data_IF_759289900500
#
_entry.id   IF_759289900500
#
_cell.length_a   1.000
_cell.length_b   1.000
_cell.length_c   1.000
_cell.angle_alpha   90.00
_cell.angle_beta   90.00
_cell.angle_gamma   90.00
#
_symmetry.space_group_name_H-M   'P 1'
#
loop_
_entity.id
_entity.type
_entity.pdbx_description
1 polymer ?
#
# COMPACT_ATOMS: atom_id res chain seq x y z
N UNK A 1 -3.92 29.87 19.08
CA UNK A 1 -3.43 28.47 19.58
C UNK A 1 -1.91 28.84 19.18
N UNK A 2 -1.35 29.42 20.18
CA UNK A 2 0.37 29.22 19.99
C UNK A 2 0.98 27.28 19.41
N UNK A 3 1.40 27.14 18.37
CA UNK A 3 2.15 26.15 18.20
C UNK A 3 3.09 25.76 19.10
N UNK A 4 2.92 24.63 19.82
CA UNK A 4 4.81 24.61 20.20
C UNK A 4 5.73 24.73 19.78
N UNK A 5 7.21 25.84 20.20
CA UNK A 5 8.15 25.54 19.76
C UNK A 5 9.04 24.30 20.02
N UNK A 6 9.86 24.09 19.09
CA UNK A 6 10.65 22.66 18.75
C UNK A 6 11.46 22.63 19.50
N UNK A 7 12.21 21.43 20.57
CA UNK A 7 12.89 21.47 21.80
C UNK A 7 14.28 20.71 21.09
N UNK A 8 14.25 21.28 19.78
CA UNK A 8 15.48 20.66 18.79
C UNK A 8 16.20 21.80 17.95
N UNK A 9 17.51 21.61 18.15
CA UNK A 9 18.39 22.38 17.14
C UNK A 9 18.50 22.28 15.88
N UNK A 10 17.78 22.79 15.39
CA UNK A 10 17.52 22.91 14.01
C UNK A 10 17.05 23.99 13.52
N UNK A 11 18.06 24.31 12.57
CA UNK A 11 17.92 26.06 12.05
C UNK A 11 16.38 26.21 10.83
N UNK A 12 16.17 27.13 11.16
CA UNK A 12 14.50 27.27 10.84
C UNK A 12 14.86 27.85 9.18
N UNK A 13 13.65 27.26 8.34
CA UNK A 13 13.89 27.35 6.49
C UNK A 13 13.51 28.42 5.91
N UNK A 14 13.72 29.64 5.71
CA UNK A 14 13.18 30.88 4.98
C UNK A 14 13.12 30.78 3.34
N UNK A 15 11.99 30.72 2.96
CA UNK A 15 11.10 30.60 1.95
C UNK A 15 10.08 31.80 1.60
N UNK A 16 10.64 33.09 1.10
CA UNK A 16 9.86 33.71 0.46
C UNK A 16 9.26 34.89 1.52
N UNK A 17 10.11 35.19 2.31
CA UNK A 17 9.84 36.04 3.87
C UNK A 17 9.01 35.08 4.87
N UNK A 18 9.05 33.63 5.14
CA UNK A 18 8.21 33.09 5.80
C UNK A 18 9.35 32.12 6.26
N UNK A 19 9.22 31.65 7.92
CA UNK A 19 10.07 31.11 8.30
C UNK A 19 9.31 29.30 8.38
N UNK A 20 9.79 28.29 8.33
CA UNK A 20 9.47 26.91 8.21
C UNK A 20 10.21 26.24 9.24
N UNK A 21 9.42 25.30 9.83
CA UNK A 21 10.18 24.25 11.17
C UNK A 21 10.64 23.17 9.89
N UNK A 22 12.05 22.68 10.24
CA UNK A 22 12.68 21.55 9.50
C UNK A 22 11.85 20.67 10.62
N UNK A 23 11.14 19.38 9.72
CA UNK A 23 11.05 18.10 10.52
C UNK A 23 11.62 16.86 10.21
N UNK A 24 11.39 16.21 10.67
CA UNK A 24 12.24 14.48 10.04
C UNK A 24 11.17 13.91 8.90
N UNK A 25 10.44 13.80 9.59
CA UNK A 25 8.97 13.24 8.83
C UNK A 25 7.35 13.93 8.82
N UNK A 26 7.00 14.19 7.60
CA UNK A 26 6.09 15.17 6.99
C UNK A 26 5.00 14.54 6.87
N UNK A 27 3.17 14.25 6.70
CA UNK A 27 2.88 13.72 6.00
C UNK A 27 2.08 14.90 4.84
N UNK A 28 2.21 14.44 3.04
CA UNK A 28 1.77 15.24 2.23
C UNK A 28 0.63 14.47 1.58
N UNK A 29 -0.09 15.24 1.36
CA UNK A 29 -1.66 14.75 0.69
C UNK A 29 -1.72 12.69 1.25
N UNK A 30 -1.84 12.67 2.60
CA UNK A 30 -1.98 10.86 3.12
C UNK A 30 -0.43 10.25 2.52
N UNK A 31 0.53 10.76 2.40
CA UNK A 31 2.21 10.04 2.03
C UNK A 31 3.02 10.82 3.07
N UNK A 32 3.64 9.55 3.90
CA UNK A 32 4.63 9.69 4.41
C UNK A 32 5.98 10.08 3.57
N UNK A 33 6.78 11.60 4.09
CA UNK A 33 7.65 11.75 3.09
C UNK A 33 8.93 11.90 4.28
N UNK A 34 10.20 11.87 4.23
CA UNK A 34 11.08 11.54 5.76
C UNK A 34 12.41 12.17 4.64
N UNK A 35 13.24 13.02 5.89
CA UNK A 35 14.69 13.53 4.94
C UNK A 35 15.44 12.55 4.82
N UNK A 36 15.39 11.21 5.22
CA UNK A 36 16.31 10.35 4.97
C UNK A 36 15.61 9.44 3.51
N UNK A 37 14.70 9.66 2.82
CA UNK A 37 13.97 9.08 1.74
C UNK A 37 13.85 8.09 1.74
N UNK A 38 13.88 7.82 3.21
CA UNK A 38 13.34 5.85 3.09
C UNK A 38 11.81 5.60 3.40
N UNK A 39 11.73 4.84 1.92
CA UNK A 39 10.36 4.64 2.16
C UNK A 39 9.84 3.78 2.57
N UNK A 40 10.59 2.90 3.53
CA UNK A 40 9.97 1.70 4.74
C UNK A 40 9.09 2.21 5.55
N UNK A 41 8.62 3.66 5.67
CA UNK A 41 8.24 4.24 6.89
C UNK A 41 6.52 4.14 6.38
N UNK A 42 6.81 5.01 4.66
CA UNK A 42 5.35 5.20 4.20
C UNK A 42 4.44 3.70 3.42
N UNK A 43 5.64 2.34 3.46
CA UNK A 43 5.05 0.97 3.06
C UNK A 43 4.75 0.53 4.46
N UNK A 44 4.84 0.86 5.39
CA UNK A 44 4.65 0.50 6.27
C UNK A 44 3.56 1.04 6.60
N UNK A 45 3.09 1.91 6.69
CA UNK A 45 1.65 2.86 6.41
C UNK A 45 0.72 2.59 6.03
N UNK A 46 0.95 2.46 4.81
CA UNK A 46 0.49 1.43 3.61
C UNK A 46 -0.32 0.32 4.07
N UNK A 47 0.51 -0.56 4.50
CA UNK A 47 0.12 -2.30 5.44
C UNK A 47 -0.92 -1.77 6.18
N UNK A 48 0.03 -0.74 7.69
CA UNK A 48 -1.15 -0.60 8.38
C UNK A 48 -2.76 -0.59 7.51
N UNK A 49 -2.86 0.48 7.26
CA UNK A 49 -4.39 1.17 6.51
C UNK A 49 -4.83 -0.21 5.85
N UNK A 50 -4.10 -0.80 4.92
CA UNK A 50 -4.67 -1.94 4.52
C UNK A 50 -5.63 -3.34 5.10
N UNK A 51 -4.32 -3.54 6.30
CA UNK A 51 -4.85 -4.11 7.05
C UNK A 51 -5.68 -3.32 8.11
N UNK A 52 -5.91 -2.60 8.85
CA UNK A 52 -7.37 -1.95 9.09
C UNK A 52 -8.61 -2.17 8.48
N UNK A 53 -8.39 -2.11 6.62
CA UNK A 53 -9.94 -2.30 6.03
C UNK A 53 -10.05 -3.91 5.72
N UNK A 54 -8.60 -4.46 5.85
CA UNK A 54 -8.88 -5.61 5.70
C UNK A 54 -9.48 -6.22 7.01
N UNK A 55 -9.23 -5.81 8.38
CA UNK A 55 -9.92 -6.56 9.82
C UNK A 55 -11.18 -6.64 10.00
N UNK A 56 -11.63 -5.13 8.92
CA UNK A 56 -13.36 -4.47 9.10
C UNK A 56 -13.65 -5.76 8.08
N UNK A 57 -13.44 -5.90 7.03
CA UNK A 57 -13.73 -6.76 6.20
C UNK A 57 -13.46 -8.52 6.43
N UNK A 58 -12.98 -8.74 7.25
CA UNK A 58 -12.56 -10.36 7.50
C UNK A 58 -13.75 -11.34 7.68
N UNK A 59 -14.76 -10.59 8.36
CA UNK A 59 -16.11 -11.48 8.47
C UNK A 59 -16.37 -11.86 7.25
N UNK A 60 -16.52 -10.82 6.44
CA UNK A 60 -17.42 -11.09 4.95
C UNK A 60 -16.20 -11.91 4.33
N UNK A 61 -15.30 -11.79 4.04
CA UNK A 61 -13.84 -12.74 3.26
C UNK A 61 -14.16 -14.07 3.82
N UNK A 62 -14.21 -14.09 5.30
CA UNK A 62 -14.72 -15.63 5.77
C UNK A 62 -15.66 -16.35 5.30
N UNK A 63 -16.55 -15.74 5.21
CA UNK A 63 -17.75 -16.48 5.34
C UNK A 63 -17.72 -17.20 4.03
N UNK A 64 -18.77 -18.08 4.75
CA UNK A 64 -19.05 -19.64 3.18
C UNK A 64 -20.18 -19.05 2.31
N UNK A 65 -21.25 -18.32 2.90
CA UNK A 65 -22.39 -17.49 2.00
C UNK A 65 -21.97 -17.07 1.67
N UNK A 66 -20.91 -16.00 1.03
CA UNK A 66 -20.51 -15.04 -0.04
C UNK A 66 -19.87 -15.73 -1.17
N UNK A 67 -20.22 -15.75 -1.83
CA UNK A 67 -19.67 -16.64 -3.57
C UNK A 67 -17.66 -15.68 -2.95
N UNK A 68 -17.02 -16.50 -3.81
CA UNK A 68 -15.18 -16.14 -4.13
C UNK A 68 -15.80 -14.81 -5.06
N UNK A 69 -16.19 -14.86 -5.78
CA UNK A 69 -16.39 -13.80 -7.07
C UNK A 69 -16.41 -12.49 -6.57
N UNK A 70 -17.40 -12.62 -5.54
CA UNK A 70 -17.94 -11.63 -4.97
C UNK A 70 -17.24 -10.69 -3.86
N UNK A 71 -16.25 -11.56 -3.33
CA UNK A 71 -15.27 -11.16 -2.06
C UNK A 71 -13.78 -11.17 -2.95
N UNK A 72 -13.95 -11.29 -3.71
CA UNK A 72 -12.87 -11.04 -4.55
C UNK A 72 -12.80 -9.29 -5.56
N UNK A 73 -13.90 -8.94 -5.66
CA UNK A 73 -14.48 -7.58 -6.17
C UNK A 73 -14.27 -6.92 -4.85
N UNK A 74 -14.53 -7.13 -3.58
CA UNK A 74 -14.14 -6.57 -2.17
C UNK A 74 -12.68 -6.27 -2.20
N UNK A 75 -12.22 -7.04 -2.28
CA UNK A 75 -10.31 -7.10 -2.21
C UNK A 75 -10.14 -6.28 -3.18
N UNK A 76 -10.69 -5.98 -4.33
CA UNK A 76 -10.16 -5.20 -5.33
C UNK A 76 -10.59 -3.65 -5.32
N UNK A 77 -11.79 -3.70 -5.22
CA UNK A 77 -12.54 -1.97 -4.86
C UNK A 77 -12.35 -1.42 -3.47
N UNK A 78 -12.10 -2.32 -2.83
CA UNK A 78 -12.11 -1.62 -1.20
C UNK A 78 -10.48 -1.83 -0.66
N UNK A 79 -9.69 -3.25 -0.59
CA UNK A 79 -8.74 -2.94 0.46
C UNK A 79 -7.42 -3.11 -0.29
N UNK A 80 -7.33 -3.34 -1.88
CA UNK A 80 -5.91 -3.04 -2.92
C UNK A 80 -5.84 -1.28 -3.18
N UNK A 81 -6.84 -0.83 -3.48
CA UNK A 81 -6.85 0.80 -3.57
C UNK A 81 -6.35 1.75 -2.29
N UNK A 82 -6.53 1.11 -1.24
CA UNK A 82 -5.73 1.68 0.22
C UNK A 82 -4.17 1.14 0.34
N UNK A 83 -4.41 -0.41 0.07
CA UNK A 83 -2.23 -0.54 -0.20
C UNK A 83 -1.73 -0.18 -1.34
N UNK A 84 -2.60 0.45 -2.42
CA UNK A 84 -1.81 0.71 -3.73
C UNK A 84 -1.87 2.57 -3.83
N UNK A 85 -2.39 3.04 -2.54
CA UNK A 85 -2.06 4.91 -2.68
C UNK A 85 -0.88 5.25 -2.91
N UNK A 86 -0.74 6.25 -3.77
CA UNK A 86 0.41 6.74 -4.19
C UNK A 86 2.04 5.81 -4.74
N UNK A 87 1.84 4.16 -5.06
CA UNK A 87 2.30 3.29 -5.13
C UNK A 87 3.30 3.93 -6.38
N UNK A 88 2.56 4.71 -7.27
CA UNK A 88 3.54 4.94 -8.39
C UNK A 88 4.73 5.80 -8.60
N UNK A 89 4.75 6.28 -6.95
CA UNK A 89 5.95 7.22 -6.57
C UNK A 89 7.32 6.37 -5.94
N UNK A 90 6.59 4.94 -5.69
CA UNK A 90 7.52 4.21 -5.27
C UNK A 90 9.05 3.13 -5.79
N UNK A 91 10.41 3.30 -5.00
CA UNK A 91 11.05 2.46 -5.18
C UNK A 91 11.04 1.25 -5.30
N UNK A 92 10.80 0.11 -5.93
CA UNK A 92 10.54 -0.88 -5.34
C UNK A 92 11.46 -2.05 -4.86
N UNK A 93 11.99 -2.26 -4.14
CA UNK A 93 13.35 -3.11 -3.80
C UNK A 93 12.84 -4.50 -2.86
N UNK A 94 13.73 -5.02 -3.14
CA UNK A 94 12.91 -6.85 -2.70
C UNK A 94 12.52 -6.80 -1.32
N UNK A 95 12.63 -6.19 -0.73
CA UNK A 95 11.75 -6.06 1.08
C UNK A 95 10.39 -5.48 0.75
N UNK A 96 10.40 -4.71 -0.02
CA UNK A 96 9.13 -3.74 0.05
C UNK A 96 8.07 -4.73 -0.86
N UNK A 97 8.66 -5.78 -1.98
CA UNK A 97 8.22 -5.96 -2.73
C UNK A 97 7.57 -7.39 -1.77
N UNK A 98 8.23 -7.97 -0.75
CA UNK A 98 7.68 -9.20 -0.25
C UNK A 98 7.17 -8.67 0.71
N UNK A 99 6.82 -7.59 1.28
CA UNK A 99 6.19 -7.47 2.73
C UNK A 99 4.78 -6.78 1.74
N UNK A 100 4.61 -5.95 0.72
CA UNK A 100 3.60 -6.01 -0.08
C UNK A 100 2.89 -7.63 -0.72
N UNK A 101 3.64 -8.37 -1.24
CA UNK A 101 3.02 -9.58 -1.83
C UNK A 101 2.59 -10.42 -0.13
N UNK A 102 3.59 -10.58 0.37
CA UNK A 102 3.03 -10.80 2.28
C UNK A 102 2.02 -10.50 2.24
N UNK A 103 1.84 -9.50 2.31
CA UNK A 103 0.37 -8.48 2.92
C UNK A 103 -1.10 -9.52 1.49
N UNK A 104 -0.72 -9.35 0.51
CA UNK A 104 -1.27 -9.74 -0.86
C UNK A 104 -1.89 -10.79 -0.60
N UNK A 105 -0.81 -11.76 -0.08
CA UNK A 105 -1.05 -13.24 -0.40
C UNK A 105 -2.18 -13.37 1.44
N UNK A 106 -1.63 -12.77 2.50
CA UNK A 106 -2.54 -12.91 3.65
C UNK A 106 -3.92 -13.01 3.23
N UNK A 107 -4.29 -11.77 2.40
CA UNK A 107 -5.89 -11.76 2.04
C UNK A 107 -6.44 -13.04 1.11
N UNK A 108 -5.33 -12.95 0.10
CA UNK A 108 -6.12 -14.28 -0.81
C UNK A 108 -6.01 -15.40 -0.10
N UNK A 109 -5.47 -16.00 0.68
CA UNK A 109 -5.03 -16.88 1.80
C UNK A 109 -6.60 -17.13 2.50
N UNK A 110 -7.19 -15.58 3.11
CA UNK A 110 -8.59 -15.46 3.40
C UNK A 110 -10.14 -16.18 2.66
N UNK A 111 -9.58 -15.42 1.62
CA UNK A 111 -10.60 -16.01 0.35
C UNK A 111 -10.83 -17.21 -0.09
N UNK A 112 -9.88 -17.88 -0.40
CA UNK A 112 -10.21 -18.96 -0.56
C UNK A 112 -10.10 -19.94 -0.17
N UNK A 113 -9.50 -19.57 1.23
CA UNK A 113 -9.20 -20.51 2.69
C UNK A 113 -8.44 -22.04 2.39
N UNK A 114 -8.25 -22.80 3.12
CA UNK A 114 -7.44 -23.98 2.96
C UNK A 114 -7.67 -25.34 1.72
N UNK A 115 -7.31 -26.33 1.93
CA UNK A 115 -7.76 -27.25 0.76
C UNK A 115 -8.46 -28.08 1.17
N UNK A 116 -9.21 -28.46 -0.01
CA UNK A 116 -10.77 -28.96 0.51
C UNK A 116 -10.10 -30.42 0.94
N UNK A 117 -11.02 -31.13 1.68
CA UNK A 117 -10.57 -32.36 2.10
C UNK A 117 -8.84 -32.54 2.90
N UNK A 118 -8.59 -31.40 3.30
CA UNK A 118 -7.15 -31.45 3.90
C UNK A 118 -7.35 -29.74 4.82
N UNK A 119 -6.51 -30.37 6.16
CA UNK A 119 -7.07 -29.65 7.18
C UNK A 119 -5.45 -28.69 6.70
N UNK A 120 -4.58 -27.96 5.32
CA UNK A 120 -3.22 -27.77 4.84
C UNK A 120 -3.80 -26.47 4.88
N UNK A 121 -2.86 -25.19 5.35
CA UNK A 121 -2.64 -24.13 4.12
C UNK A 121 -1.73 -24.20 2.35
N UNK A 122 -3.06 -23.44 2.10
CA UNK A 122 -2.77 -23.38 0.41
C UNK A 122 -1.14 -22.88 0.13
N UNK A 123 -0.03 -23.63 -0.37
CA UNK A 123 1.13 -23.21 -1.31
C UNK A 123 0.97 -22.08 -1.98
N UNK A 124 2.08 -20.54 -2.31
CA UNK A 124 1.75 -19.60 -3.17
C UNK A 124 1.43 -20.34 -4.67
N UNK A 125 2.18 -21.41 -5.15
CA UNK A 125 1.89 -21.97 -6.26
C UNK A 125 0.42 -22.04 -6.46
N UNK A 126 -0.20 -22.69 -5.68
CA UNK A 126 -1.69 -23.29 -5.54
C UNK A 126 -2.54 -21.81 -5.55
N UNK A 127 -1.99 -20.93 -5.05
CA UNK A 127 -3.15 -19.86 -4.57
C UNK A 127 -2.58 -19.03 -5.66
N UNK A 128 -1.84 -18.85 -6.39
CA UNK A 128 -1.64 -18.27 -7.94
C UNK A 128 -2.26 -18.69 -8.98
N UNK A 129 -2.47 -19.97 -9.02
CA UNK A 129 -2.99 -20.58 -10.16
C UNK A 129 -4.81 -20.26 -9.83
N UNK A 130 -4.94 -20.15 -8.58
CA UNK A 130 -6.83 -19.59 -8.53
C UNK A 130 -7.02 -18.71 -8.48
N UNK A 131 -5.91 -17.51 -8.57
CA UNK A 131 -6.10 -16.12 -7.88
C UNK A 131 -6.28 -15.62 -9.38
N UNK A 132 -5.47 -16.17 -10.50
CA UNK A 132 -5.15 -15.81 -12.37
C UNK A 132 -5.66 -14.58 -12.55
N UNK A 133 -4.72 -13.30 -11.83
CA UNK A 133 -4.73 -12.18 -11.73
C UNK A 133 -3.09 -11.18 -11.56
N UNK A 134 -3.47 -10.39 -11.85
CA UNK A 134 -1.92 -9.66 -11.67
C UNK A 134 -1.60 -9.56 -9.99
N UNK A 135 -0.55 -10.07 -9.23
CA UNK A 135 0.06 -9.98 -8.21
C UNK A 135 0.31 -8.69 -7.93
N UNK A 136 -0.16 -8.09 -6.36
CA UNK A 136 0.62 -6.40 -6.12
C UNK A 136 1.30 -5.85 -6.74
N UNK A 137 2.46 -6.53 -6.72
CA UNK A 137 3.37 -5.50 -6.99
C UNK A 137 3.65 -5.62 -8.92
N UNK A 138 2.98 -6.22 -9.58
CA UNK A 138 2.66 -6.41 -11.19
C UNK A 138 2.25 -5.00 -11.29
N UNK A 139 0.90 -4.74 -10.87
CA UNK A 139 0.06 -3.76 -10.33
C UNK A 139 0.88 -2.45 -10.26
N UNK A 140 1.47 -2.29 -9.21
CA UNK A 140 2.49 -1.35 -8.76
C UNK A 140 3.35 -0.89 -10.45
N UNK A 141 4.21 -1.67 -10.61
CA UNK A 141 4.61 -1.70 -12.23
C UNK A 141 3.69 -1.28 -12.98
N UNK A 142 2.48 -1.78 -13.26
CA UNK A 142 1.53 -0.93 -14.18
C UNK A 142 1.26 0.50 -13.81
N UNK A 143 1.11 0.72 -12.47
CA UNK A 143 1.12 2.29 -12.31
C UNK A 143 1.84 2.90 -12.50
N UNK A 144 3.30 2.77 -12.25
CA UNK A 144 4.68 3.30 -12.67
C UNK A 144 4.43 3.52 -13.86
N UNK A 145 4.29 2.49 -15.00
CA UNK A 145 4.06 2.88 -16.53
C UNK A 145 3.33 3.64 -16.96
N UNK A 146 1.50 3.11 -16.40
CA UNK A 146 0.54 4.58 -16.86
C UNK A 146 1.09 6.03 -16.10
N UNK A 147 1.84 6.42 -15.09
CA UNK A 147 2.15 7.49 -14.16
C UNK A 147 3.19 8.50 -15.59
N UNK A 148 4.13 7.05 -15.99
CA UNK A 148 5.02 8.01 -16.64
C UNK A 148 4.43 8.28 -18.37
N UNK A 149 4.00 7.49 -18.83
CA UNK A 149 2.63 7.87 -19.73
C UNK A 149 1.57 8.90 -19.47
N UNK A 150 1.15 9.70 -18.65
CA UNK A 150 1.20 11.03 -17.86
C UNK A 150 2.32 11.74 -18.20
N UNK A 151 3.17 12.03 -17.38
CA UNK A 151 3.97 12.74 -17.68
C UNK A 151 4.86 12.88 -18.79
N UNK A 152 4.71 12.56 -20.10
CA UNK A 152 5.16 12.40 -21.12
C UNK A 152 4.38 13.30 -22.42
N UNK A 153 2.94 13.25 -21.39
CA UNK A 153 2.13 13.71 -22.47
C UNK A 153 1.63 15.26 -21.83
N UNK A 154 2.31 15.79 -20.80
CA UNK A 154 2.59 16.88 -20.11
C UNK A 154 3.30 17.81 -21.28
N UNK A 155 2.46 19.10 -21.50
CA UNK A 155 2.62 20.14 -22.54
C UNK A 155 4.67 20.23 -22.02
N UNK A 156 5.70 20.87 -22.75
CA UNK A 156 6.55 21.46 -22.07
C UNK A 156 6.56 23.15 -21.42
N UNK A 157 6.40 23.30 -20.67
CA UNK A 157 5.99 24.92 -20.24
C UNK A 157 7.43 25.81 -20.29
#
# INVERSE_FOLDING_TARGET
MEVPYPTGNYTPFPINGHTFERVSEFKYLGTVINDQNMLKAEINNRIKSANKCFFGLKKQLRSRLIIRRTKMRLYKTLILPVLLYASETWTLNVDVQRALETFGRKVLRTIFGPVQGCWRTRYNFELYRLYKEPQVVQIIRSNRLRCLGHVWRTPRK
#
